data_IF_936212715760
#
_entry.id   IF_936212715760
#
_cell.length_a   1.000
_cell.length_b   1.000
_cell.length_c   1.000
_cell.angle_alpha   90.00
_cell.angle_beta   90.00
_cell.angle_gamma   90.00
#
_symmetry.space_group_name_H-M   'P 1'
#
loop_
_entity.id
_entity.type
_entity.pdbx_description
1 polymer ?
#
# COMPACT_ATOMS: atom_id res chain seq x y z
N UNK A 1 -32.70 12.72 18.22
CA UNK A 1 -30.84 12.08 18.20
C UNK A 1 -30.38 11.83 17.05
N UNK A 2 -30.44 12.48 15.62
CA UNK A 2 -29.64 11.90 14.26
C UNK A 2 -29.33 13.07 13.45
N UNK A 3 -28.72 14.15 14.58
CA UNK A 3 -27.58 15.50 13.64
C UNK A 3 -26.32 15.18 14.19
N UNK A 4 -25.70 14.41 14.98
CA UNK A 4 -24.51 13.89 15.41
C UNK A 4 -23.37 13.98 15.02
N UNK A 5 -24.22 12.87 13.90
CA UNK A 5 -23.35 11.70 13.22
C UNK A 5 -22.54 12.06 11.99
N UNK A 6 -23.15 13.28 11.28
CA UNK A 6 -22.86 14.02 10.19
C UNK A 6 -21.38 14.88 10.48
N UNK A 7 -21.63 15.72 11.63
CA UNK A 7 -20.59 16.37 11.85
C UNK A 7 -18.76 15.65 12.44
N UNK A 8 -18.75 14.52 12.34
CA UNK A 8 -17.79 13.71 12.65
C UNK A 8 -17.22 13.25 11.31
N UNK A 9 -17.91 13.19 10.17
CA UNK A 9 -16.90 12.49 9.24
C UNK A 9 -16.55 13.91 8.28
N UNK A 10 -16.77 15.19 8.90
CA UNK A 10 -16.41 16.44 8.37
C UNK A 10 -14.88 16.69 8.63
N UNK A 11 -14.91 16.67 10.12
CA UNK A 11 -13.95 17.05 10.94
C UNK A 11 -12.75 16.05 10.10
N UNK A 12 -12.60 14.79 9.98
CA UNK A 12 -11.65 14.04 9.39
C UNK A 12 -11.12 14.34 8.38
N UNK A 13 -11.34 14.54 7.74
CA UNK A 13 -11.50 15.20 6.06
C UNK A 13 -10.39 16.51 6.16
N UNK A 14 -10.36 17.00 7.15
CA UNK A 14 -9.84 18.36 7.93
C UNK A 14 -8.05 17.87 7.97
N UNK A 15 -8.10 16.81 9.01
CA UNK A 15 -7.20 17.28 9.53
C UNK A 15 -5.59 16.86 8.72
N UNK A 16 -5.99 15.55 7.73
CA UNK A 16 -5.34 15.32 6.84
C UNK A 16 -3.94 16.51 5.83
N UNK A 17 -5.14 17.25 5.17
CA UNK A 17 -5.01 18.16 4.57
C UNK A 17 -3.38 19.36 4.76
N UNK A 18 -2.85 19.53 5.95
CA UNK A 18 -1.91 20.28 6.75
C UNK A 18 -0.64 19.45 7.34
N UNK A 19 -1.11 18.15 6.88
CA UNK A 19 0.62 17.38 7.36
C UNK A 19 0.98 17.29 5.72
N UNK A 20 0.92 17.96 5.14
CA UNK A 20 1.86 17.67 3.98
C UNK A 20 2.23 18.90 3.35
N UNK A 21 2.38 20.03 3.97
CA UNK A 21 3.75 21.10 3.54
C UNK A 21 4.57 21.42 3.77
N UNK A 22 5.12 20.60 4.62
CA UNK A 22 6.63 20.56 5.00
C UNK A 22 7.50 19.75 4.29
N UNK A 23 7.26 19.39 2.77
CA UNK A 23 8.73 18.99 2.09
C UNK A 23 9.01 19.75 0.59
N UNK A 24 9.99 20.31 1.28
CA UNK A 24 11.00 21.11 0.27
C UNK A 24 10.99 21.35 -1.25
N UNK A 25 10.95 22.42 -1.59
CA UNK A 25 11.14 23.39 -2.99
C UNK A 25 11.15 22.33 -4.16
N UNK A 26 10.82 21.70 -4.58
CA UNK A 26 10.16 20.59 -6.34
C UNK A 26 9.21 21.72 -6.94
N UNK A 27 10.17 21.79 -8.02
CA UNK A 27 8.95 22.34 -9.14
C UNK A 27 8.11 21.60 -9.70
N UNK A 28 6.58 22.52 -9.89
CA UNK A 28 5.49 21.74 -9.83
C UNK A 28 4.82 20.39 -9.84
N UNK A 29 5.71 19.92 -10.61
CA UNK A 29 5.47 18.70 -11.21
C UNK A 29 5.56 17.45 -9.43
N UNK A 30 6.78 17.80 -8.80
CA UNK A 30 6.82 16.95 -7.51
C UNK A 30 5.92 17.10 -7.00
N UNK A 31 4.68 18.05 -6.54
CA UNK A 31 3.93 18.19 -5.60
C UNK A 31 2.34 17.72 -6.04
N UNK A 32 2.51 17.85 -7.23
CA UNK A 32 1.49 17.18 -8.55
C UNK A 32 1.12 15.66 -7.90
N UNK A 33 2.77 14.89 -8.39
CA UNK A 33 2.98 13.59 -8.07
C UNK A 33 2.53 13.20 -6.77
N UNK A 34 3.33 14.14 -5.68
CA UNK A 34 3.33 13.33 -3.85
C UNK A 34 1.69 13.46 -3.50
N UNK A 35 1.04 14.50 -4.61
CA UNK A 35 -0.81 14.09 -3.97
C UNK A 35 -1.20 13.33 -4.56
N UNK A 36 -0.16 12.49 -6.02
CA UNK A 36 -1.14 11.37 -6.26
C UNK A 36 -0.74 10.66 -5.61
N UNK A 37 0.34 10.23 -5.43
CA UNK A 37 1.06 9.05 -4.44
C UNK A 37 0.05 8.77 -3.36
N UNK A 38 -0.46 10.23 -2.41
CA UNK A 38 -0.72 9.74 -1.23
C UNK A 38 -2.53 9.72 -1.49
N UNK A 39 -2.87 10.25 -2.70
CA UNK A 39 -4.22 9.48 -2.96
C UNK A 39 -4.27 8.45 -3.35
N UNK A 40 -3.20 7.57 -4.04
CA UNK A 40 -3.45 6.47 -4.28
C UNK A 40 -3.20 5.37 -3.13
N UNK A 41 -2.69 6.09 -1.83
CA UNK A 41 -2.41 5.09 -0.68
C UNK A 41 -3.67 5.16 0.24
N UNK A 42 -4.62 6.26 -0.08
CA UNK A 42 -5.66 6.29 0.80
C UNK A 42 -6.33 5.44 0.29
N UNK A 43 -6.83 5.60 -1.26
CA UNK A 43 -7.51 4.19 -1.78
C UNK A 43 -7.09 3.09 -2.02
N UNK A 44 -6.07 2.62 -1.67
CA UNK A 44 -5.65 1.20 -1.31
C UNK A 44 -5.77 0.81 -0.07
N UNK A 45 -5.74 2.08 0.93
CA UNK A 45 -5.91 1.83 2.65
C UNK A 45 -7.29 1.44 2.24
N UNK A 46 -8.11 2.38 2.03
CA UNK A 46 -9.68 2.47 2.27
C UNK A 46 -10.28 1.23 2.15
N UNK A 47 -9.39 0.23 0.90
CA UNK A 47 -9.74 -1.27 0.30
C UNK A 47 -9.60 -2.61 0.88
N UNK A 48 -8.41 -1.96 1.34
CA UNK A 48 -7.27 -3.11 2.64
C UNK A 48 -8.33 -3.17 3.87
N UNK A 49 -8.76 -2.18 4.16
CA UNK A 49 -9.69 -1.71 5.56
C UNK A 49 -10.98 -2.50 5.55
N UNK A 50 -11.77 -2.27 4.12
CA UNK A 50 -12.97 -2.68 4.05
C UNK A 50 -12.83 -4.02 4.16
N UNK A 51 -11.76 -5.35 3.52
CA UNK A 51 -11.27 -6.29 3.39
C UNK A 51 -11.16 -6.86 4.53
N UNK A 52 -10.47 -6.26 5.57
CA UNK A 52 -10.19 -6.96 6.56
C UNK A 52 -11.35 -6.68 7.74
N UNK A 53 -12.20 -6.15 7.16
CA UNK A 53 -13.64 -5.45 8.63
C UNK A 53 -12.94 -4.80 9.34
N UNK A 54 -12.00 -4.12 9.55
CA UNK A 54 -10.84 -3.14 10.45
C UNK A 54 -10.64 -1.75 9.93
N UNK A 55 -10.45 -0.78 10.63
CA UNK A 55 -9.79 0.92 10.67
C UNK A 55 -8.28 0.57 10.89
N UNK A 56 -7.76 0.31 10.31
CA UNK A 56 -5.99 0.48 10.67
C UNK A 56 -5.98 1.81 9.66
N UNK A 57 -4.58 2.86 10.41
CA UNK A 57 -4.13 3.65 10.08
C UNK A 57 -3.46 3.38 9.13
N UNK A 58 -2.42 3.91 8.13
CA UNK A 58 -1.25 3.68 7.23
C UNK A 58 -0.08 3.76 8.13
N UNK A 59 0.09 2.86 8.39
CA UNK A 59 1.60 2.34 9.58
C UNK A 59 2.89 2.66 8.36
N UNK A 60 3.71 3.68 9.19
CA UNK A 60 4.81 4.10 8.52
C UNK A 60 5.79 2.98 8.45
N UNK A 61 6.38 2.36 8.71
CA UNK A 61 7.20 1.18 8.82
C UNK A 61 6.86 0.69 7.59
N UNK A 62 5.79 0.16 7.48
CA UNK A 62 5.45 -0.81 6.76
C UNK A 62 5.15 -0.23 5.49
N UNK A 63 4.57 1.00 5.55
CA UNK A 63 4.66 2.52 3.94
C UNK A 63 6.06 2.58 3.41
N UNK A 64 6.79 2.69 4.81
CA UNK A 64 8.47 3.30 3.85
C UNK A 64 9.20 1.92 3.90
N UNK A 65 8.66 0.65 4.08
CA UNK A 65 9.41 -0.86 3.40
C UNK A 65 8.81 -1.28 1.47
N UNK A 66 7.25 -0.37 2.13
CA UNK A 66 6.83 -0.52 0.84
C UNK A 66 7.15 0.02 -0.62
N UNK A 67 7.78 1.74 -0.19
CA UNK A 67 8.49 2.61 -1.15
C UNK A 67 9.54 1.98 -1.35
N UNK A 68 10.80 1.70 -0.53
CA UNK A 68 11.82 0.87 -0.52
C UNK A 68 11.74 -0.32 -1.46
N UNK A 69 10.99 -1.48 -1.42
CA UNK A 69 10.59 -2.16 -1.74
C UNK A 69 10.59 -1.75 -3.49
N UNK A 70 9.16 -1.00 -3.75
CA UNK A 70 8.85 -0.15 -4.70
C UNK A 70 9.95 -0.14 -5.71
N UNK A 71 11.10 0.74 -4.90
CA UNK A 71 12.51 1.62 -5.66
C UNK A 71 13.01 0.47 -5.68
N UNK A 72 13.46 -0.71 -4.98
CA UNK A 72 14.23 -2.08 -5.90
C UNK A 72 13.81 -2.40 -6.70
N UNK A 73 12.43 -2.44 -7.00
CA UNK A 73 11.67 -3.19 -8.12
C UNK A 73 11.07 -2.69 -9.60
N UNK A 74 11.47 -1.53 -9.16
CA UNK A 74 10.51 -0.80 -10.42
C UNK A 74 11.11 -0.65 -11.64
N UNK A 75 12.77 -0.94 -11.60
CA UNK A 75 13.21 -0.95 -12.94
C UNK A 75 12.91 -2.20 -13.56
N UNK A 76 12.42 -3.58 -12.65
CA UNK A 76 12.36 -4.49 -13.45
C UNK A 76 11.26 -4.88 -14.25
N UNK A 77 11.83 -5.49 -15.75
CA UNK A 77 10.19 -5.51 -16.15
C UNK A 77 9.72 -6.43 -15.47
N UNK A 78 10.04 -7.52 -15.60
CA UNK A 78 9.43 -9.00 -14.57
C UNK A 78 9.75 -9.21 -13.17
N UNK A 79 9.26 -9.58 -12.75
CA UNK A 79 9.74 -10.23 -10.98
C UNK A 79 8.86 -11.93 -11.13
N UNK A 80 10.27 -12.37 -10.57
CA UNK A 80 9.92 -13.79 -9.86
C UNK A 80 8.94 -13.89 -8.87
N UNK A 81 8.14 -14.42 -8.58
CA UNK A 81 7.23 -14.60 -7.19
C UNK A 81 8.10 -14.44 -5.79
N UNK A 82 9.20 -14.47 -5.35
CA UNK A 82 10.12 -14.46 -4.18
C UNK A 82 10.43 -12.69 -4.62
N UNK A 83 10.56 -12.45 -5.66
CA UNK A 83 11.23 -10.45 -5.92
C UNK A 83 9.18 -9.98 -5.74
N UNK A 84 7.87 -9.66 -5.70
CA UNK A 84 6.84 -10.01 -5.52
C UNK A 84 6.80 -9.01 -3.85
N UNK A 85 7.87 -9.68 -3.13
CA UNK A 85 7.69 -9.66 -1.24
C UNK A 85 8.97 -9.22 -1.02
N UNK A 86 8.61 -7.92 0.07
CA UNK A 86 9.56 -7.96 0.88
C UNK A 86 9.10 -8.38 2.20
N UNK A 87 10.20 -8.15 3.27
CA UNK A 87 9.84 -8.67 4.37
C UNK A 87 10.78 -8.24 5.46
N UNK A 88 10.30 -7.60 6.58
CA UNK A 88 11.32 -7.13 7.82
C UNK A 88 10.84 -7.48 8.98
N UNK A 89 12.06 -8.23 9.91
CA UNK A 89 11.98 -9.19 10.54
C UNK A 89 11.82 -7.56 11.66
N UNK A 90 11.11 -7.65 12.93
CA UNK A 90 11.32 -6.28 14.26
C UNK A 90 11.72 -7.87 15.14
N UNK A 91 11.37 -8.79 15.52
CA UNK A 91 11.44 -9.38 16.67
C UNK A 91 11.17 -11.03 15.89
N UNK A 92 11.59 -11.71 17.24
CA UNK A 92 11.23 -13.20 17.11
C UNK A 92 9.85 -13.46 16.65
N UNK A 93 8.53 -12.44 16.85
CA UNK A 93 7.47 -13.04 16.66
C UNK A 93 6.49 -11.57 15.99
N UNK A 94 7.42 -10.72 15.75
CA UNK A 94 6.76 -9.57 15.08
C UNK A 94 7.47 -9.22 13.30
N UNK A 95 6.99 -9.01 12.29
CA UNK A 95 7.01 -8.81 11.22
C UNK A 95 6.19 -8.09 10.50
N UNK A 96 6.92 -7.43 9.59
CA UNK A 96 6.50 -6.51 8.39
C UNK A 96 5.91 -7.28 6.98
N UNK A 97 5.55 -7.39 6.44
CA UNK A 97 5.06 -8.09 4.97
C UNK A 97 4.95 -7.15 4.36
N UNK A 98 5.55 -6.51 2.61
CA UNK A 98 4.90 -6.14 1.58
C UNK A 98 4.76 -6.62 0.53
N UNK A 99 4.08 -6.55 -0.44
CA UNK A 99 3.78 -6.53 -1.59
C UNK A 99 3.55 -5.82 -2.50
N UNK A 100 4.43 -5.35 -3.59
CA UNK A 100 3.92 -5.23 -4.59
C UNK A 100 2.65 -5.63 -5.40
N UNK A 101 1.71 -4.42 -5.84
CA UNK A 101 0.66 -4.89 -6.62
C UNK A 101 1.47 -5.42 -8.33
N UNK A 102 0.96 -6.32 -8.76
CA UNK A 102 1.54 -7.05 -9.68
C UNK A 102 0.26 -7.68 -10.60
N UNK A 103 0.65 -7.52 -12.17
CA UNK A 103 -0.14 -8.13 -12.94
C UNK A 103 0.07 -9.88 -13.20
N UNK A 104 -0.97 -10.45 -13.14
CA UNK A 104 -0.61 -12.23 -13.33
C UNK A 104 -1.02 -12.19 -14.27
N UNK A 105 -1.32 -11.51 -15.40
CA UNK A 105 -2.11 -12.06 -17.04
C UNK A 105 -0.95 -12.82 -18.00
N UNK A 106 0.21 -12.98 -17.09
CA UNK A 106 1.85 -13.63 -18.04
C UNK A 106 1.79 -14.89 -17.82
N UNK A 107 1.90 -15.68 -18.85
CA UNK A 107 2.28 -17.48 -18.59
C UNK A 107 3.51 -17.26 -18.43
N UNK A 108 4.47 -18.13 -17.31
CA UNK A 108 5.40 -18.61 -17.15
C UNK A 108 5.90 -18.59 -15.89
N UNK A 109 5.03 -18.12 -14.65
CA UNK A 109 5.58 -17.41 -13.18
C UNK A 109 6.33 -16.82 -13.08
N UNK A 110 6.35 -15.71 -13.94
CA UNK A 110 6.33 -14.43 -13.55
C UNK A 110 5.25 -13.11 -13.48
N UNK A 111 6.01 -12.34 -12.63
CA UNK A 111 4.83 -11.33 -12.45
C UNK A 111 5.31 -9.66 -12.98
N UNK A 112 3.95 -9.22 -14.07
CA UNK A 112 4.51 -7.63 -14.42
C UNK A 112 4.51 -6.72 -13.18
N UNK A 113 5.49 -5.66 -13.16
CA UNK A 113 4.79 -4.95 -11.86
C UNK A 113 4.35 -3.99 -12.96
N UNK A 114 2.85 -4.34 -11.90
CA UNK A 114 1.43 -2.90 -12.97
C UNK A 114 2.19 -1.70 -12.16
N UNK A 115 2.46 -1.20 -13.17
CA UNK A 115 2.03 -0.07 -13.45
C UNK A 115 1.06 0.72 -12.89
N UNK A 116 0.29 1.08 -11.71
CA UNK A 116 -1.08 1.11 -11.03
C UNK A 116 -1.44 2.46 -11.96
N UNK A 117 -0.45 3.14 -12.46
CA UNK A 117 -1.05 4.80 -12.92
C UNK A 117 -0.18 5.38 -13.75
N UNK A 118 -0.66 5.98 -14.68
CA UNK A 118 0.03 7.24 -15.30
C UNK A 118 0.35 8.66 -14.55
N UNK A 119 1.37 8.87 -14.06
CA UNK A 119 1.47 10.35 -13.36
C UNK A 119 0.79 11.50 -14.02
N UNK A 120 -0.47 12.05 -13.13
CA UNK A 120 -1.17 13.09 -13.63
C UNK A 120 -2.09 12.59 -14.76
N UNK A 121 -2.55 11.52 -15.17
CA UNK A 121 -3.60 11.14 -16.33
C UNK A 121 -4.51 10.31 -15.60
N UNK A 122 -4.48 9.97 -14.50
CA UNK A 122 -5.09 8.67 -14.15
C UNK A 122 -6.92 9.65 -13.31
N UNK A 123 -7.58 9.85 -13.41
CA UNK A 123 -9.02 10.90 -13.02
C UNK A 123 -9.18 9.66 -11.77
N UNK A 124 -9.07 8.53 -12.10
CA UNK A 124 -9.60 6.97 -10.95
C UNK A 124 -9.01 6.20 -10.69
N UNK A 125 -8.35 6.13 -9.47
CA UNK A 125 -7.47 5.05 -8.89
C UNK A 125 -8.32 4.15 -8.25
N UNK A 126 -8.56 2.66 -9.27
CA UNK A 126 -9.29 1.71 -8.67
C UNK A 126 -8.15 0.61 -8.42
N UNK A 127 -8.43 -0.09 -7.42
CA UNK A 127 -7.28 -0.62 -6.42
C UNK A 127 -7.70 -2.24 -7.28
N UNK A 128 -6.72 -3.22 -7.73
CA UNK A 128 -7.72 -4.16 -8.45
C UNK A 128 -7.82 -5.80 -7.64
N UNK A 129 -8.85 -6.24 -7.16
CA UNK A 129 -9.38 -6.86 -7.08
C UNK A 129 -8.36 -8.50 -7.31
N UNK A 130 -8.22 -8.86 -7.73
CA UNK A 130 -7.48 -9.71 -8.07
C UNK A 130 -6.06 -9.86 -6.81
N UNK A 131 -5.33 -8.86 -7.16
CA UNK A 131 -4.21 -8.46 -6.10
C UNK A 131 -5.07 -8.31 -5.09
N UNK A 132 -5.83 -7.60 -4.51
CA UNK A 132 -6.08 -7.37 -2.78
C UNK A 132 -6.17 -9.11 -2.62
N UNK A 133 -7.28 -10.16 -3.70
CA UNK A 133 -7.42 -11.34 -3.33
C UNK A 133 -6.32 -12.18 -2.82
N UNK A 134 -5.21 -12.06 -3.57
CA UNK A 134 -3.92 -12.54 -3.54
C UNK A 134 -3.50 -11.87 -2.20
N UNK A 135 -3.36 -11.18 -2.38
CA UNK A 135 -2.42 -10.42 -0.44
C UNK A 135 -3.42 -10.85 0.47
N UNK A 136 -4.59 -11.14 0.17
CA UNK A 136 -5.50 -11.76 1.86
C UNK A 136 -4.75 -13.06 2.06
N UNK A 137 -4.90 -13.77 0.53
CA UNK A 137 -4.68 -14.99 0.90
C UNK A 137 -3.02 -15.33 1.88
N UNK A 138 -2.29 -14.14 1.05
CA UNK A 138 -1.03 -14.20 1.65
C UNK A 138 -0.45 -13.99 3.20
N UNK A 139 -1.40 -13.11 3.20
CA UNK A 139 -1.68 -12.30 4.25
C UNK A 139 -2.01 -13.89 5.92
N UNK A 140 -2.95 -14.58 5.46
CA UNK A 140 -3.17 -15.79 6.45
C UNK A 140 -2.27 -16.54 6.31
N UNK A 141 -1.57 -16.84 4.94
CA UNK A 141 -0.48 -18.18 5.23
C UNK A 141 0.69 -17.18 6.32
N UNK A 142 1.02 -15.74 6.00
CA UNK A 142 2.15 -15.47 6.80
C UNK A 142 1.93 -15.31 8.14
N UNK A 143 0.46 -14.71 8.26
CA UNK A 143 0.07 -15.37 10.24
C UNK A 143 0.41 -16.56 10.67
N UNK A 144 0.06 -17.50 10.06
CA UNK A 144 0.02 -19.29 10.01
C UNK A 144 1.47 -19.47 10.33
N UNK A 145 2.80 -18.84 9.29
CA UNK A 145 4.28 -19.20 9.81
C UNK A 145 4.43 -18.45 11.21
N UNK A 146 3.69 -17.51 11.59
CA UNK A 146 4.44 -16.51 12.57
C UNK A 146 3.70 -17.54 14.18
N UNK A 147 2.68 -18.00 13.66
CA UNK A 147 1.58 -18.88 14.90
C UNK A 147 0.41 -18.94 14.81
N UNK A 148 0.49 -19.85 15.72
CA UNK A 148 -1.56 -20.14 15.28
C UNK A 148 -2.06 -18.73 15.81
N UNK A 149 -1.95 -18.23 17.32
CA UNK A 149 -2.40 -17.04 17.99
C UNK A 149 -2.26 -15.93 17.11
N UNK A 150 -1.41 -16.21 16.19
CA UNK A 150 -0.52 -14.37 15.82
C UNK A 150 -2.06 -13.92 15.30
N UNK A 151 -1.86 -12.59 15.10
CA UNK A 151 -2.73 -11.58 15.17
C UNK A 151 -2.16 -10.58 13.29
N UNK A 152 -3.28 -9.93 12.96
CA UNK A 152 -2.69 -8.30 11.83
C UNK A 152 -2.76 -7.64 12.73
N UNK A 153 -1.62 -6.97 13.18
CA UNK A 153 -1.59 -5.35 14.12
C UNK A 153 -1.37 -4.16 13.69
N UNK A 154 -1.23 -4.49 12.24
CA UNK A 154 -1.09 -2.72 11.65
C UNK A 154 -1.60 -3.71 9.94
N UNK A 155 -1.85 -2.22 9.17
CA UNK A 155 -1.79 -2.51 7.25
C UNK A 155 -0.62 -0.87 7.22
N UNK A 156 -0.34 -1.02 6.32
CA UNK A 156 0.37 0.19 5.48
C UNK A 156 0.15 -0.10 4.05
N UNK A 157 0.53 1.12 3.35
CA UNK A 157 0.33 1.12 1.50
C UNK A 157 1.21 2.45 1.54
N UNK A 158 2.32 2.02 0.82
CA UNK A 158 3.46 2.81 -0.25
C UNK A 158 2.73 3.00 -1.68
N UNK A 159 3.11 3.99 -2.02
CA UNK A 159 2.97 4.48 -3.50
C UNK A 159 4.15 5.79 -3.79
N UNK A 160 4.50 5.06 -5.03
CA UNK A 160 6.20 5.72 -5.68
C UNK A 160 5.67 6.05 -6.93
N UNK A 161 6.45 7.69 -7.15
CA UNK A 161 6.03 7.28 -9.10
C UNK A 161 7.71 7.31 -9.57
N UNK A 162 7.86 6.82 -10.44
CA UNK A 162 9.51 6.21 -10.58
C UNK A 162 9.32 6.37 -12.87
N UNK A 163 9.62 7.19 -12.84
CA UNK A 163 9.36 7.32 -14.47
C UNK A 163 8.34 7.80 -15.34
N UNK A 164 7.34 8.54 -14.61
CA UNK A 164 6.39 8.92 -14.91
C UNK A 164 5.02 7.51 -14.75
N UNK A 165 5.33 6.90 -13.94
CA UNK A 165 4.29 5.46 -13.51
C UNK A 165 4.92 5.41 -12.24
N UNK A 166 3.33 5.28 -11.57
CA UNK A 166 3.02 5.54 -10.39
C UNK A 166 2.71 3.53 -10.08
N UNK A 167 3.65 3.21 -9.04
CA UNK A 167 3.79 1.98 -8.83
C UNK A 167 3.05 1.97 -7.07
N UNK A 168 2.47 1.02 -6.97
CA UNK A 168 1.68 0.58 -5.17
C UNK A 168 2.28 -0.32 -4.62
N UNK A 169 2.42 -0.48 -3.50
CA UNK A 169 2.87 -1.57 -2.86
C UNK A 169 2.27 -1.87 -1.37
N UNK A 170 1.23 -2.58 -0.84
CA UNK A 170 0.46 -2.94 0.24
C UNK A 170 1.07 -4.15 1.11
N UNK A 171 0.58 -3.67 2.20
CA UNK A 171 1.46 -4.56 3.56
C UNK A 171 0.72 -4.75 4.65
N UNK A 172 1.42 -5.65 5.62
CA UNK A 172 0.86 -5.94 6.64
C UNK A 172 1.78 -6.34 8.02
N UNK A 173 1.31 -6.20 9.05
CA UNK A 173 2.42 -7.10 9.95
C UNK A 173 1.85 -7.76 11.17
N UNK A 174 2.43 -8.78 11.32
CA UNK A 174 1.86 -10.47 11.88
C UNK A 174 2.24 -10.14 13.06
N UNK A 175 2.09 -10.20 14.10
CA UNK A 175 2.80 -10.60 15.90
C UNK A 175 2.00 -11.49 16.42
N UNK A 176 2.69 -12.48 16.77
CA UNK A 176 2.36 -13.98 17.51
C UNK A 176 2.53 -13.62 19.11
#
# INVERSE_FOLDING_TARGET
MKKLTKLTSLLLAGIMALAMLTACGGTGNDAATAKFEAKAEQVYMAKLNDAFGKEFKNDDAIKNLAVKHIEAMASKETLSMDELWAEEKLTEKTQNWVMICYDVSQSNGKAYVKSSYEAGKAETITPDETTIKAFLNLAQMKRGQVGNTAKFTALGVGAKTINGKTYVAIGLRVEG
#
